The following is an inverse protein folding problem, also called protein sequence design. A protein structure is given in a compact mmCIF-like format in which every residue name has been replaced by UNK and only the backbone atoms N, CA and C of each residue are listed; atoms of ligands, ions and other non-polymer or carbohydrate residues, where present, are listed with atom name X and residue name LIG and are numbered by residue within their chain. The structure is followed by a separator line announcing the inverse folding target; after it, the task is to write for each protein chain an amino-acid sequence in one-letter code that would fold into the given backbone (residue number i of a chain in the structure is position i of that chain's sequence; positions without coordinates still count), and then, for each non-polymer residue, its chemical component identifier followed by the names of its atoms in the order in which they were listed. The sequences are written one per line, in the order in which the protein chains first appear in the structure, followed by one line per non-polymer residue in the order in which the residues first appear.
data_IF_792975715970
#
_entry.id   IF_792975715970
#
_cell.length_a   1.000
_cell.length_b   1.000
_cell.length_c   1.000
_cell.angle_alpha   90.00
_cell.angle_beta   90.00
_cell.angle_gamma   90.00
#
_symmetry.space_group_name_H-M   'P 1'
#
loop_
_entity.id
_entity.type
_entity.pdbx_description
1 polymer ?
#
# COMPACT_ATOMS: atom_id res chain seq x y z
N UNK A 1 7.50 -38.43 -30.12
CA UNK A 1 6.88 -38.07 -28.44
C UNK A 1 7.41 -37.34 -28.19
N UNK A 2 6.26 -36.12 -28.07
CA UNK A 2 6.40 -34.79 -27.49
C UNK A 2 6.10 -35.14 -26.49
N UNK A 3 7.04 -34.97 -25.40
CA UNK A 3 6.99 -34.91 -23.95
C UNK A 3 6.14 -33.39 -23.73
N UNK A 4 4.84 -33.24 -23.71
CA UNK A 4 4.55 -32.14 -23.03
C UNK A 4 5.41 -31.69 -21.51
N UNK A 5 5.90 -30.42 -21.69
CA UNK A 5 6.34 -29.75 -20.65
C UNK A 5 5.53 -29.81 -19.89
N UNK A 6 5.61 -29.69 -18.51
CA UNK A 6 4.96 -30.04 -17.24
C UNK A 6 4.29 -28.38 -16.83
N UNK A 7 3.17 -28.17 -16.93
CA UNK A 7 2.80 -27.13 -16.69
C UNK A 7 3.17 -26.04 -15.19
N UNK A 8 3.75 -25.02 -15.88
CA UNK A 8 3.96 -23.88 -14.59
C UNK A 8 3.59 -23.47 -13.91
N UNK A 9 3.79 -23.39 -12.66
CA UNK A 9 3.00 -22.99 -11.72
C UNK A 9 2.93 -21.05 -11.85
N UNK A 10 2.28 -20.64 -11.18
CA UNK A 10 1.62 -19.27 -11.59
C UNK A 10 3.15 -18.62 -11.19
N UNK A 11 3.67 -18.77 -9.78
CA UNK A 11 5.36 -18.17 -9.30
C UNK A 11 6.58 -18.42 -10.51
N UNK A 12 6.12 -19.81 -10.99
CA UNK A 12 7.40 -20.09 -11.66
C UNK A 12 7.28 -18.87 -13.70
N UNK A 13 5.39 -19.30 -13.81
CA UNK A 13 5.20 -18.36 -15.11
C UNK A 13 5.87 -16.90 -15.19
N UNK A 14 5.21 -16.05 -13.77
CA UNK A 14 5.27 -15.01 -13.39
C UNK A 14 6.51 -14.39 -13.67
N UNK A 15 7.44 -15.22 -12.70
CA UNK A 15 8.93 -14.80 -12.03
C UNK A 15 9.84 -15.02 -13.72
N UNK A 16 9.55 -16.20 -14.66
CA UNK A 16 10.49 -16.61 -15.76
C UNK A 16 9.44 -15.49 -16.71
N UNK A 17 8.69 -15.00 -17.26
CA UNK A 17 8.31 -13.65 -17.83
C UNK A 17 9.24 -12.70 -17.63
N UNK A 18 8.87 -11.93 -16.40
CA UNK A 18 9.71 -11.04 -15.96
C UNK A 18 11.16 -11.19 -16.22
N UNK A 19 11.72 -12.31 -16.34
CA UNK A 19 13.20 -12.52 -16.85
C UNK A 19 13.35 -12.84 -18.73
N UNK A 20 12.46 -12.50 -18.92
CA UNK A 20 11.79 -12.71 -20.43
C UNK A 20 12.56 -14.35 -20.84
N UNK A 21 12.13 -15.26 -20.05
CA UNK A 21 12.26 -16.62 -20.25
C UNK A 21 11.10 -17.47 -20.73
N UNK A 22 11.12 -18.43 -21.58
CA UNK A 22 10.30 -19.13 -22.20
C UNK A 22 8.91 -19.22 -21.00
N UNK A 23 7.81 -19.45 -22.08
CA UNK A 23 6.76 -19.57 -20.32
C UNK A 23 5.71 -20.18 -21.06
N UNK A 24 4.67 -21.63 -20.41
CA UNK A 24 3.51 -22.01 -21.05
C UNK A 24 2.60 -21.40 -21.77
N UNK A 25 1.99 -20.33 -20.93
CA UNK A 25 1.53 -18.76 -22.13
C UNK A 25 1.81 -17.64 -21.22
N UNK A 26 1.19 -16.63 -21.95
CA UNK A 26 1.31 -15.42 -21.32
C UNK A 26 0.94 -15.21 -19.57
N UNK A 27 1.61 -14.97 -18.97
CA UNK A 27 0.93 -14.64 -17.65
C UNK A 27 -0.16 -13.76 -17.21
N UNK A 28 -1.42 -14.01 -17.02
CA UNK A 28 -2.66 -13.06 -16.44
C UNK A 28 -2.56 -12.81 -14.93
N UNK A 29 -2.20 -11.08 -14.76
CA UNK A 29 -2.07 -10.75 -13.80
C UNK A 29 -2.97 -9.75 -13.30
N UNK A 30 -4.47 -9.94 -13.71
CA UNK A 30 -5.27 -8.78 -14.08
C UNK A 30 -5.44 -7.73 -12.38
N UNK A 31 -5.23 -6.76 -12.56
CA UNK A 31 -5.98 -5.68 -10.93
C UNK A 31 -7.30 -6.06 -10.98
N UNK A 32 -7.87 -7.12 -10.53
CA UNK A 32 -8.95 -7.25 -9.79
C UNK A 32 -9.52 -6.35 -8.62
N UNK A 33 -10.40 -5.85 -8.23
CA UNK A 33 -10.39 -5.20 -7.34
C UNK A 33 -11.28 -6.34 -6.48
N UNK A 34 -10.80 -6.99 -4.82
CA UNK A 34 -11.23 -7.82 -4.46
C UNK A 34 -12.88 -7.22 -3.75
N UNK A 35 -13.18 -6.29 -3.85
CA UNK A 35 -14.36 -5.68 -3.51
C UNK A 35 -15.46 -6.47 -4.87
N UNK A 36 -14.84 -6.66 -6.01
CA UNK A 36 -15.86 -7.86 -6.98
C UNK A 36 -15.98 -9.33 -6.30
N UNK A 37 -15.37 -9.72 -5.37
CA UNK A 37 -15.54 -10.96 -4.94
C UNK A 37 -16.66 -11.25 -3.84
N UNK A 38 -16.01 -10.52 -3.27
CA UNK A 38 -17.11 -9.22 -1.67
C UNK A 38 -18.65 -9.08 -2.30
N UNK A 39 -18.87 -8.41 -3.37
CA UNK A 39 -20.15 -7.90 -4.11
C UNK A 39 -20.86 -9.47 -4.61
N UNK A 40 -19.57 -10.93 -4.76
CA UNK A 40 -20.92 -11.56 -5.50
C UNK A 40 -20.92 -12.40 -4.32
N UNK A 41 -20.15 -12.40 -2.64
CA UNK A 41 -20.81 -13.37 -1.86
C UNK A 41 -21.84 -12.24 -1.15
N UNK A 42 -22.59 -11.24 -2.00
CA UNK A 42 -23.80 -11.00 -1.30
C UNK A 42 -23.23 -10.33 -0.48
N UNK A 43 -21.98 -9.45 -0.21
CA UNK A 43 -21.80 -8.14 0.78
C UNK A 43 -22.19 -7.30 0.23
N UNK A 44 -22.43 -5.71 1.27
CA UNK A 44 -23.02 -4.81 0.69
C UNK A 44 -21.45 -3.86 0.41
N UNK A 45 -21.97 -3.10 -0.48
CA UNK A 45 -20.02 -2.50 -1.40
C UNK A 45 -19.13 -1.75 -0.23
N UNK A 46 -19.83 -1.08 0.26
CA UNK A 46 -19.34 -0.54 1.33
C UNK A 46 -18.29 -1.39 2.60
N UNK A 47 -18.27 -2.48 2.67
CA UNK A 47 -17.87 -3.09 3.41
C UNK A 47 -16.14 -2.95 3.34
N UNK A 48 -15.77 -3.09 4.66
CA UNK A 48 -14.12 -2.66 4.81
C UNK A 48 -13.48 -3.15 4.57
N UNK A 49 -12.43 -3.03 3.35
CA UNK A 49 -11.63 -4.26 2.74
C UNK A 49 -11.66 -5.49 3.20
N UNK A 50 -11.66 -6.97 2.36
CA UNK A 50 -11.94 -7.76 2.16
C UNK A 50 -10.53 -8.87 3.22
N UNK A 51 -11.53 -9.49 4.33
CA UNK A 51 -9.99 -10.64 5.03
C UNK A 51 -9.80 -10.43 4.08
N UNK A 52 -8.16 -10.16 4.84
CA UNK A 52 -6.69 -10.69 3.67
C UNK A 52 -6.87 -12.28 3.02
N UNK A 53 -6.74 -12.47 2.02
CA UNK A 53 -6.50 -13.91 1.24
C UNK A 53 -8.05 -14.40 0.46
N UNK A 54 -8.99 -13.94 0.96
CA UNK A 54 -10.13 -13.91 0.15
C UNK A 54 -9.86 -13.61 -1.47
N UNK A 55 -9.56 -12.52 -1.78
CA UNK A 55 -9.24 -12.00 -3.27
C UNK A 55 -9.01 -12.91 -4.21
N UNK A 56 -7.16 -12.70 -3.33
CA UNK A 56 -6.11 -13.91 -4.23
C UNK A 56 -6.93 -15.35 -3.83
N UNK A 57 -7.45 -16.34 -3.24
CA UNK A 57 -8.10 -17.34 -3.14
C UNK A 57 -9.05 -17.46 -5.02
N UNK A 58 -9.66 -16.58 -5.13
CA UNK A 58 -10.33 -16.32 -6.25
C UNK A 58 -10.16 -16.27 -7.52
N UNK A 59 -8.90 -15.55 -7.54
CA UNK A 59 -8.52 -14.87 -8.42
C UNK A 59 -7.15 -16.06 -9.00
N UNK A 60 -6.75 -16.73 -8.21
CA UNK A 60 -6.01 -18.08 -8.52
C UNK A 60 -7.08 -19.18 -9.19
N UNK A 61 -7.82 -19.51 -8.05
CA UNK A 61 -8.55 -20.97 -8.34
C UNK A 61 -9.96 -20.79 -8.95
N UNK A 62 -10.84 -19.56 -9.00
CA UNK A 62 -12.27 -19.30 -9.96
C UNK A 62 -11.98 -19.03 -10.95
N UNK A 63 -10.90 -17.89 -11.35
CA UNK A 63 -10.82 -17.42 -12.71
C UNK A 63 -9.40 -18.02 -13.39
N UNK A 64 -8.66 -19.32 -11.99
CA UNK A 64 -7.50 -19.65 -13.32
C UNK A 64 -6.50 -18.41 -13.74
N UNK A 65 -6.48 -17.19 -12.94
CA UNK A 65 -5.10 -15.93 -13.58
C UNK A 65 -3.96 -16.59 -12.49
N UNK A 66 -2.73 -15.97 -12.86
CA UNK A 66 -2.02 -15.73 -11.90
C UNK A 66 -1.35 -13.86 -10.98
N UNK A 67 -2.03 -14.19 -10.06
CA UNK A 67 -2.29 -13.22 -9.78
C UNK A 67 -0.85 -13.15 -8.43
N UNK A 68 -0.59 -11.67 -8.25
CA UNK A 68 0.71 -11.36 -6.83
C UNK A 68 0.00 -11.25 -6.37
N UNK A 69 0.46 -11.64 -4.50
CA UNK A 69 0.14 -11.31 -3.24
C UNK A 69 1.34 -10.13 -3.15
N UNK A 70 0.22 -9.20 -2.97
CA UNK A 70 1.20 -7.60 -2.69
C UNK A 70 1.30 -7.94 -1.44
N UNK A 71 2.49 -7.42 -1.12
CA UNK A 71 3.69 -7.01 0.50
C UNK A 71 3.65 -5.46 0.34
N UNK A 72 2.61 -4.93 1.67
CA UNK A 72 2.77 -3.38 1.49
C UNK A 72 3.57 -2.81 3.01
N UNK A 73 4.68 -2.30 2.10
CA UNK A 73 5.57 -2.01 3.15
C UNK A 73 5.15 -0.55 4.29
N UNK A 74 3.80 -0.34 3.90
CA UNK A 74 3.63 0.65 4.43
C UNK A 74 3.29 0.64 5.98
N UNK A 75 4.07 1.33 6.63
CA UNK A 75 3.61 1.33 8.15
C UNK A 75 4.13 2.69 8.43
N UNK A 76 3.57 3.92 9.08
CA UNK A 76 3.83 5.19 9.38
C UNK A 76 3.44 4.75 10.93
N UNK A 77 4.91 5.17 11.21
CA UNK A 77 5.14 5.25 13.27
C UNK A 77 5.36 6.59 13.34
N UNK A 78 4.54 7.66 13.38
CA UNK A 78 4.35 8.46 14.11
C UNK A 78 5.35 8.72 15.32
N UNK A 79 5.96 10.00 15.62
CA UNK A 79 6.69 10.55 16.46
C UNK A 79 6.25 10.08 17.96
N UNK A 80 7.10 9.88 19.08
CA UNK A 80 6.30 9.48 20.41
C UNK A 80 5.18 10.97 20.95
N UNK A 81 3.75 10.36 21.02
CA UNK A 81 2.93 11.82 21.62
C UNK A 81 2.41 12.41 20.62
N UNK A 82 2.86 12.27 19.20
CA UNK A 82 1.97 12.55 18.17
C UNK A 82 0.75 10.99 17.73
N UNK A 83 -0.68 11.94 17.87
CA UNK A 83 -1.41 10.41 17.84
C UNK A 83 -2.54 10.95 17.11
N UNK A 84 -3.65 10.34 16.55
CA UNK A 84 -4.51 10.74 15.98
C UNK A 84 -5.63 11.11 16.39
N UNK A 85 -6.38 12.51 16.33
CA UNK A 85 -7.57 12.81 17.09
C UNK A 85 -8.62 13.07 15.71
N UNK A 86 -10.00 12.27 15.28
CA UNK A 86 -10.80 12.17 14.89
C UNK A 86 -12.18 12.61 15.21
N UNK A 87 -12.90 13.36 14.37
CA UNK A 87 -14.07 13.57 14.89
C UNK A 87 -15.01 14.10 13.57
N UNK A 88 -16.44 14.68 14.16
CA UNK A 88 -17.30 14.15 12.79
C UNK A 88 -18.53 15.59 13.55
N UNK A 89 -18.73 16.77 12.21
CA UNK A 89 -19.29 17.54 12.66
C UNK A 89 -20.24 17.49 11.46
N UNK A 90 -21.78 17.42 11.89
CA UNK A 90 -22.53 16.70 10.37
C UNK A 90 -22.09 15.64 9.66
N UNK A 91 -22.03 16.15 8.25
CA UNK A 91 -21.53 15.51 7.51
C UNK A 91 -20.04 15.41 7.17
N UNK A 92 -19.19 15.77 7.85
CA UNK A 92 -18.08 16.38 7.24
C UNK A 92 -17.00 15.35 8.78
N UNK A 93 -16.23 14.31 8.25
CA UNK A 93 -15.10 14.17 9.35
C UNK A 93 -14.43 14.24 9.01
N UNK A 94 -13.53 14.29 10.28
CA UNK A 94 -12.01 15.51 10.25
C UNK A 94 -11.47 14.37 11.15
N UNK A 95 -10.23 14.66 10.55
CA UNK A 95 -9.09 14.02 11.41
C UNK A 95 -7.46 15.08 11.73
N UNK A 96 -7.41 15.21 12.63
CA UNK A 96 -5.46 15.93 13.19
C UNK A 96 -5.10 15.04 13.80
N UNK A 97 -3.55 15.08 13.32
CA UNK A 97 -2.09 15.37 14.47
C UNK A 97 -1.73 16.45 14.52
N UNK A 98 -1.84 16.35 15.74
CA UNK A 98 -0.66 17.52 16.54
C UNK A 98 0.77 16.82 16.99
N UNK A 99 1.41 17.78 16.21
CA UNK A 99 3.02 17.39 15.95
C UNK A 99 3.89 18.57 16.55
N UNK A 100 4.96 19.00 16.51
CA UNK A 100 6.09 19.55 17.41
C UNK A 100 5.80 21.13 16.21
N UNK A 101 5.68 20.80 15.18
CA UNK A 101 5.59 22.07 13.87
C UNK A 101 4.18 21.92 13.15
N UNK A 102 3.11 21.82 14.38
CA UNK A 102 1.59 22.14 14.01
C UNK A 102 0.74 21.02 14.19
N UNK A 103 -0.80 21.82 13.78
CA UNK A 103 -1.29 20.82 13.26
C UNK A 103 -1.73 20.17 11.56
N UNK A 104 -1.62 19.17 11.49
CA UNK A 104 -1.90 18.65 10.53
C UNK A 104 -3.18 17.91 10.56
N UNK A 105 -4.04 18.98 9.59
CA UNK A 105 -5.49 18.53 9.59
C UNK A 105 -5.77 17.95 7.99
N UNK A 106 -7.15 16.62 7.78
CA UNK A 106 -7.72 16.72 6.83
C UNK A 106 -9.35 16.43 7.16
N UNK A 107 -10.03 17.06 6.22
CA UNK A 107 -11.40 16.62 6.26
C UNK A 107 -12.34 16.03 4.78
N UNK A 108 -13.49 15.43 4.98
CA UNK A 108 -13.78 14.55 3.92
C UNK A 108 -15.43 14.94 4.18
N UNK A 109 -16.33 14.92 3.00
CA UNK A 109 -17.67 14.60 3.32
C UNK A 109 -17.92 12.70 3.59
N UNK A 110 -17.75 12.59 4.83
CA UNK A 110 -18.54 11.27 5.45
C UNK A 110 -19.99 10.83 4.63
N UNK A 111 -20.04 9.83 4.53
CA UNK A 111 -21.24 9.30 3.58
C UNK A 111 -21.21 7.77 3.65
N UNK A 112 -22.26 7.00 3.37
CA UNK A 112 -22.16 5.70 3.26
C UNK A 112 -21.47 4.97 2.56
N UNK A 113 -20.54 5.77 1.77
CA UNK A 113 -19.66 4.86 0.49
C UNK A 113 -18.73 5.24 0.88
N UNK A 114 -18.28 6.29 2.68
CA UNK A 114 -16.97 6.05 2.93
C UNK A 114 -16.38 4.20 3.16
N UNK A 115 -14.96 4.30 2.43
CA UNK A 115 -14.77 2.56 3.09
C UNK A 115 -14.17 2.33 4.12
N UNK A 116 -13.79 3.60 4.81
CA UNK A 116 -12.44 3.57 5.77
C UNK A 116 -13.46 3.39 6.98
N UNK A 117 -14.35 3.60 7.61
CA UNK A 117 -15.80 3.85 8.53
C UNK A 117 -15.09 4.97 9.36
N UNK A 118 -14.81 5.28 10.28
CA UNK A 118 -14.79 6.49 11.00
C UNK A 118 -13.16 6.88 11.14
N UNK A 119 -12.43 7.19 9.98
CA UNK A 119 -11.04 7.20 9.62
C UNK A 119 -10.83 7.73 8.10
N UNK A 120 -9.26 8.89 8.35
CA UNK A 120 -9.02 9.59 6.98
C UNK A 120 -7.76 8.59 7.12
N UNK A 121 -7.54 7.81 6.10
CA UNK A 121 -6.09 7.13 6.14
C UNK A 121 -5.39 7.91 4.96
N UNK A 122 -3.95 8.30 5.11
CA UNK A 122 -3.22 9.35 4.37
C UNK A 122 -3.34 8.33 2.66
N UNK A 123 -3.25 7.12 2.66
CA UNK A 123 -3.23 6.47 1.56
C UNK A 123 -4.75 5.58 1.32
N UNK A 124 -5.37 5.46 -0.04
CA UNK A 124 -6.23 4.92 -0.02
C UNK A 124 -6.57 4.65 -1.46
N UNK A 125 -6.98 3.66 -2.06
CA UNK A 125 -7.99 3.57 -3.35
C UNK A 125 -9.30 4.39 -4.15
N UNK A 126 -9.99 4.77 -2.47
CA UNK A 126 -10.80 5.73 -3.55
C UNK A 126 -10.85 7.08 -3.44
N UNK A 127 -11.90 7.58 -4.41
CA UNK A 127 -11.28 8.89 -4.33
C UNK A 127 -12.52 10.22 -3.26
N UNK A 128 -11.37 10.48 -2.63
CA UNK A 128 -12.39 10.90 -1.34
C UNK A 128 -12.73 12.28 -1.83
N UNK A 129 -14.08 12.83 -1.08
CA UNK A 129 -14.42 14.29 -1.27
C UNK A 129 -14.19 15.14 -0.62
N UNK A 130 -12.54 15.56 -0.31
CA UNK A 130 -11.85 16.35 0.27
C UNK A 130 -12.72 17.81 0.11
N UNK A 131 -13.12 18.16 1.28
CA UNK A 131 -13.42 19.37 2.20
C UNK A 131 -12.16 20.42 2.07
N UNK A 132 -10.78 19.58 2.95
CA UNK A 132 -9.78 19.78 3.78
C UNK A 132 -8.84 18.78 3.41
N UNK A 133 -8.02 18.73 2.12
CA UNK A 133 -7.13 17.57 1.91
C UNK A 133 -5.82 18.14 3.10
N UNK A 134 -4.61 16.61 3.48
CA UNK A 134 -3.78 16.63 4.25
C UNK A 134 -2.54 17.69 3.73
N UNK A 135 -2.44 18.20 2.72
CA UNK A 135 -1.64 18.62 2.21
C UNK A 135 -1.70 20.33 1.79
N UNK A 136 -1.45 21.41 1.97
CA UNK A 136 -1.93 23.07 1.51
C UNK A 136 -0.67 23.77 1.27
N UNK A 137 -0.09 23.78 2.29
CA UNK A 137 0.98 24.24 2.79
C UNK A 137 2.23 23.66 2.97
N UNK A 138 3.34 24.02 3.25
CA UNK A 138 4.54 24.00 3.56
C UNK A 138 4.58 24.02 5.02
N UNK A 139 3.90 24.53 6.15
CA UNK A 139 3.66 24.39 6.85
C UNK A 139 2.56 22.66 7.34
N UNK A 140 2.41 21.99 6.56
CA UNK A 140 1.38 20.80 6.66
C UNK A 140 2.83 19.95 6.53
N UNK A 141 3.59 19.87 5.23
CA UNK A 141 4.37 19.45 5.29
C UNK A 141 5.57 19.32 5.74
N UNK A 142 5.66 19.94 6.89
CA UNK A 142 6.48 20.49 8.24
C UNK A 142 6.12 18.99 8.98
N UNK A 143 4.25 19.41 9.33
CA UNK A 143 3.86 18.60 10.35
C UNK A 143 4.37 17.25 9.85
N UNK A 144 3.79 16.40 8.51
CA UNK A 144 4.05 15.25 7.70
C UNK A 144 5.21 14.54 8.04
N UNK A 145 6.89 15.46 8.34
CA UNK A 145 7.61 15.26 8.45
C UNK A 145 7.93 14.18 10.18
N UNK A 146 7.09 14.73 10.63
CA UNK A 146 6.92 13.97 12.28
C UNK A 146 6.19 12.45 12.28
N UNK A 147 5.40 12.30 11.26
CA UNK A 147 4.04 10.96 10.78
C UNK A 147 4.82 10.16 9.82
N UNK A 148 5.48 10.57 9.02
CA UNK A 148 6.12 9.76 7.73
C UNK A 148 7.51 9.22 8.65
N UNK A 149 7.39 8.29 9.32
CA UNK A 149 8.85 7.60 10.13
C UNK A 149 8.64 6.32 9.76
N UNK A 150 9.99 5.20 9.18
CA UNK A 150 9.90 3.81 9.05
C UNK A 150 9.85 3.79 10.84
N UNK A 151 9.67 2.35 11.03
CA UNK A 151 9.84 1.46 12.20
C UNK A 151 11.04 1.38 12.85
N UNK A 152 10.53 2.34 14.01
CA UNK A 152 12.21 2.55 14.99
C UNK A 152 12.20 1.44 16.14
N UNK A 153 11.64 1.20 16.82
CA UNK A 153 10.76 -0.14 18.01
C UNK A 153 11.04 -1.40 17.48
N UNK A 154 11.79 -2.02 18.35
CA UNK A 154 11.93 -3.90 17.78
C UNK A 154 9.99 -4.17 17.47
N UNK A 155 9.50 -3.83 18.20
CA UNK A 155 8.09 -4.12 18.86
C UNK A 155 7.53 -3.61 17.16
N UNK A 156 7.57 -2.79 16.90
CA UNK A 156 7.52 -2.25 14.91
C UNK A 156 7.79 -3.28 14.28
N UNK A 157 9.23 -3.21 13.84
CA UNK A 157 10.23 -3.71 13.30
C UNK A 157 9.66 -5.13 13.36
N UNK A 158 9.32 -6.26 14.26
CA UNK A 158 8.25 -7.44 14.27
C UNK A 158 6.66 -7.45 13.99
N UNK A 159 6.30 -6.45 14.04
CA UNK A 159 4.71 -6.21 13.47
C UNK A 159 4.83 -6.47 12.34
N UNK A 160 5.64 -5.57 11.29
CA UNK A 160 6.01 -5.51 10.17
C UNK A 160 6.60 -7.20 9.73
N UNK A 161 7.62 -7.72 9.99
CA UNK A 161 7.92 -9.16 9.85
C UNK A 161 6.94 -9.85 10.15
N UNK A 162 5.99 -9.74 10.79
CA UNK A 162 4.89 -10.98 10.76
C UNK A 162 3.81 -10.92 9.61
N UNK A 163 3.80 -9.46 9.40
CA UNK A 163 2.48 -9.01 8.37
C UNK A 163 3.49 -9.66 6.90
N UNK A 164 4.36 -9.52 6.66
CA UNK A 164 5.53 -10.05 5.38
C UNK A 164 4.91 -11.66 5.37
N UNK A 165 5.75 -12.70 6.38
CA UNK A 165 5.48 -14.13 7.07
C UNK A 165 3.73 -14.48 6.73
N UNK A 166 3.23 -13.74 6.94
CA UNK A 166 1.66 -13.99 7.04
C UNK A 166 1.64 -14.06 5.00
N UNK A 167 1.83 -12.86 4.35
CA UNK A 167 1.57 -12.85 3.47
C UNK A 167 2.70 -13.88 2.13
N UNK A 168 3.98 -13.97 2.65
CA UNK A 168 4.54 -15.19 1.89
C UNK A 168 3.74 -16.42 2.02
N UNK A 169 3.33 -16.70 3.59
CA UNK A 169 2.50 -17.97 3.46
C UNK A 169 1.37 -18.54 2.92
N UNK A 170 0.72 -17.00 2.83
CA UNK A 170 -0.77 -17.39 1.52
C UNK A 170 0.46 -17.44 0.33
N UNK A 171 1.15 -16.79 -0.16
CA UNK A 171 2.09 -16.89 -1.40
C UNK A 171 2.46 -18.48 -1.92
N UNK A 172 2.77 -18.72 -0.79
CA UNK A 172 3.44 -20.02 -0.58
C UNK A 172 2.56 -21.57 -0.49
N UNK A 173 1.48 -20.95 -0.29
CA UNK A 173 0.10 -21.59 -0.36
C UNK A 173 -0.81 -22.18 -1.62
N UNK A 174 -0.14 -21.00 -2.14
CA UNK A 174 -1.18 -20.96 -3.63
C UNK A 174 0.34 -20.87 -4.85
N UNK A 175 1.19 -20.93 -4.41
CA UNK A 175 2.19 -20.91 -5.48
C UNK A 175 2.41 -20.23 -6.28
N UNK A 176 2.17 -18.31 -5.50
CA UNK A 176 2.56 -17.32 -6.44
C UNK A 176 3.29 -16.47 -6.22
N UNK A 177 3.78 -15.91 -6.91
CA UNK A 177 5.05 -14.65 -6.36
C UNK A 177 4.55 -13.36 -5.51
N UNK A 178 5.22 -13.32 -4.50
CA UNK A 178 5.40 -12.16 -3.68
C UNK A 178 5.83 -10.52 -4.49
N UNK A 179 5.21 -9.31 -4.57
CA UNK A 179 5.81 -8.28 -5.06
C UNK A 179 5.53 -7.21 -3.94
N UNK A 180 6.48 -6.71 -3.84
CA UNK A 180 6.28 -5.58 -2.50
C UNK A 180 6.25 -4.51 -3.35
N UNK A 181 5.55 -3.56 -2.64
CA UNK A 181 5.28 -2.27 -2.97
C UNK A 181 5.81 -0.71 -1.86
N UNK A 182 6.90 -0.30 -2.12
CA UNK A 182 7.59 0.34 -1.65
C UNK A 182 7.32 2.24 -2.47
N UNK A 183 6.57 2.77 -1.69
CA UNK A 183 6.00 4.30 -2.24
C UNK A 183 4.86 4.17 -3.42
N UNK A 184 3.98 5.63 -3.42
CA UNK A 184 3.18 5.46 -3.86
C UNK A 184 3.33 6.78 -4.79
N UNK A 185 4.30 7.71 -4.77
CA UNK A 185 4.75 8.64 -5.94
C UNK A 185 3.39 9.71 -6.30
N UNK A 186 3.32 9.72 -7.50
CA UNK A 186 2.12 10.75 -7.41
C UNK A 186 1.16 10.19 -7.64
N UNK A 187 0.79 8.80 -7.28
CA UNK A 187 -0.33 8.63 -6.09
C UNK A 187 -0.81 8.63 -5.14
N UNK A 188 0.45 8.78 -4.72
CA UNK A 188 0.15 9.34 -2.82
C UNK A 188 0.30 10.62 -2.81
N UNK A 189 0.60 11.13 -3.74
CA UNK A 189 0.16 12.85 -3.93
C UNK A 189 -1.70 13.02 -4.33
N UNK A 190 -1.90 11.64 -4.92
CA UNK A 190 -3.50 12.31 -5.09
C UNK A 190 -4.30 12.15 -3.70
N UNK A 191 -3.89 11.59 -3.04
CA UNK A 191 -4.19 10.86 -1.56
C UNK A 191 -4.00 12.17 -0.46
N UNK A 192 -3.01 12.72 -0.71
CA UNK A 192 -2.36 13.66 0.22
C UNK A 192 -3.09 15.51 -0.42
N UNK A 193 -2.98 15.40 -1.42
CA UNK A 193 -3.43 16.80 -1.76
C UNK A 193 -4.45 16.65 -2.16
N UNK A 194 -5.37 15.72 -2.71
CA UNK A 194 -6.48 15.64 -3.72
C UNK A 194 -6.41 16.33 -5.14
N UNK A 195 -7.73 15.35 -6.11
CA UNK A 195 -6.87 15.57 -7.74
C UNK A 195 -6.45 16.77 -8.06
N UNK A 196 -7.81 17.67 -8.11
CA UNK A 196 -8.19 18.92 -7.90
C UNK A 196 -6.87 19.82 -7.89
N UNK A 197 -6.57 19.93 -6.36
CA UNK A 197 -5.44 20.89 -5.68
C UNK A 197 -3.99 20.42 -6.23
N UNK A 198 -3.93 19.04 -6.45
CA UNK A 198 -2.52 18.39 -7.03
C UNK A 198 -2.18 19.14 -8.45
N UNK A 199 -3.22 19.08 -8.95
CA UNK A 199 -2.65 19.40 -10.68
C UNK A 199 -2.80 21.02 -10.45
N UNK A 200 -3.20 22.20 -9.30
CA UNK A 200 -2.93 23.39 -9.24
C UNK A 200 -1.30 23.77 -8.68
N UNK A 201 -1.37 22.77 -7.93
CA UNK A 201 -0.14 22.77 -7.03
C UNK A 201 1.11 22.87 -7.69
N UNK A 202 1.07 21.91 -9.18
CA UNK A 202 2.03 21.97 -9.57
C UNK A 202 3.01 22.91 -10.68
N UNK A 203 1.84 23.48 -10.88
CA UNK A 203 1.45 24.96 -11.78
C UNK A 203 2.34 26.15 -10.12
N UNK A 204 1.29 26.12 -9.36
CA UNK A 204 1.61 27.59 -8.32
C UNK A 204 2.26 27.46 -7.25
N UNK A 205 3.06 25.80 -6.99
CA UNK A 205 3.46 25.96 -5.90
C UNK A 205 4.55 24.37 -5.94
N UNK A 206 5.07 24.16 -7.45
CA UNK A 206 5.52 22.99 -7.81
C UNK A 206 7.27 22.88 -6.58
N UNK A 207 7.43 23.50 -5.52
CA UNK A 207 8.19 23.12 -4.63
C UNK A 207 7.70 22.65 -3.35
N UNK A 208 5.94 22.67 -2.83
CA UNK A 208 5.44 22.01 -1.91
C UNK A 208 5.35 20.52 -2.35
N UNK A 209 4.93 20.59 -3.82
CA UNK A 209 5.09 19.38 -4.51
C UNK A 209 5.82 18.12 -4.54
N UNK A 210 7.00 18.45 -5.19
CA UNK A 210 8.84 18.58 -4.70
C UNK A 210 8.82 17.95 -3.78
N UNK A 211 8.93 18.82 -2.53
CA UNK A 211 9.30 18.56 -1.36
C UNK A 211 8.32 17.72 -0.57
N UNK A 212 7.39 17.24 -1.13
CA UNK A 212 6.17 15.98 -0.45
C UNK A 212 7.11 14.96 -1.33
N UNK A 213 7.14 14.83 -2.73
CA UNK A 213 7.64 13.93 -3.14
C UNK A 213 9.24 13.09 -2.77
N UNK A 214 9.95 14.19 -2.59
CA UNK A 214 11.45 13.74 -1.83
C UNK A 214 10.81 12.89 -0.09
N UNK A 215 10.15 13.58 0.27
CA UNK A 215 9.58 13.00 1.73
C UNK A 215 9.37 11.92 1.73
N UNK A 216 8.61 11.40 0.36
CA UNK A 216 8.21 10.43 0.13
C UNK A 216 8.99 8.91 -0.10
N UNK A 217 9.88 9.61 -1.00
CA UNK A 217 11.28 8.88 -1.56
C UNK A 217 12.27 8.39 -0.58
N UNK A 218 12.46 9.12 0.08
CA UNK A 218 13.49 9.45 1.75
C UNK A 218 12.53 8.06 2.75
N UNK A 219 11.26 8.11 2.75
CA UNK A 219 10.67 7.20 3.31
C UNK A 219 10.48 6.23 3.12
N UNK A 220 10.39 5.52 1.27
CA UNK A 220 10.32 4.28 0.81
C UNK A 220 12.13 3.89 0.76
N UNK A 221 12.78 4.63 0.89
CA UNK A 221 14.56 3.72 0.58
C UNK A 221 14.73 3.55 2.11
N UNK A 222 14.21 4.09 2.75
CA UNK A 222 14.36 3.73 4.06
C UNK A 222 13.81 2.15 4.77
N UNK A 223 12.73 1.90 4.47
CA UNK A 223 11.80 0.98 4.18
C UNK A 223 12.84 -0.48 3.64
N UNK A 224 12.95 0.15 2.45
CA UNK A 224 13.74 -0.59 1.39
C UNK A 224 15.02 -1.05 1.85
N UNK A 225 15.90 -0.37 2.93
CA UNK A 225 16.54 -0.95 2.90
C UNK A 225 16.86 -2.01 4.39
N UNK A 226 15.44 -1.29 5.11
CA UNK A 226 15.04 -2.52 5.78
C UNK A 226 15.24 -3.98 5.94
N UNK A 227 13.58 -4.15 4.88
CA UNK A 227 13.34 -5.01 4.07
C UNK A 227 14.43 -5.88 3.22
N UNK A 228 15.67 -5.43 3.23
CA UNK A 228 16.78 -6.02 2.33
C UNK A 228 17.83 -6.63 3.72
N UNK A 229 17.75 -5.90 4.79
CA UNK A 229 18.55 -6.35 5.71
C UNK A 229 18.23 -7.62 6.56
N UNK A 230 16.72 -7.33 6.57
CA UNK A 230 16.48 -9.20 6.75
C UNK A 230 15.92 -9.97 6.46
N UNK A 231 15.91 -9.62 5.04
CA UNK A 231 16.28 -10.81 4.19
C UNK A 231 17.12 -11.30 4.04
N UNK A 232 18.56 -10.54 4.01
CA UNK A 232 19.83 -11.40 4.53
C UNK A 232 19.96 -12.04 5.77
N UNK A 233 19.28 -11.60 6.91
CA UNK A 233 19.35 -12.64 8.19
C UNK A 233 19.29 -13.91 8.09
N UNK A 234 18.36 -14.31 6.47
CA UNK A 234 18.17 -15.61 6.65
C UNK A 234 19.67 -17.09 6.70
N UNK A 235 20.24 -17.48 7.64
CA UNK A 235 21.53 -18.10 7.12
C UNK A 235 20.91 -19.37 6.49
N UNK A 236 20.94 -19.10 4.65
CA UNK A 236 20.72 -20.12 3.65
C UNK A 236 21.04 -19.60 2.62
N UNK A 237 20.82 -18.48 1.96
CA UNK A 237 20.36 -18.11 0.55
C UNK A 237 21.86 -17.50 0.18
N UNK A 238 22.79 -16.83 0.87
CA UNK A 238 24.19 -16.66 0.29
C UNK A 238 25.01 -17.59 -0.16
N UNK A 239 24.78 -19.11 -0.36
CA UNK A 239 25.52 -20.19 -0.06
C UNK A 239 25.57 -20.83 -2.39
N UNK A 240 24.63 -20.04 -3.17
CA UNK A 240 24.81 -20.17 -4.33
C UNK A 240 24.70 -19.12 -5.14
N UNK A 241 25.55 -18.36 -4.67
CA UNK A 241 26.58 -17.26 -5.77
C UNK A 241 27.95 -17.61 -5.57
N UNK A 242 28.35 -18.78 -6.25
CA UNK A 242 29.66 -19.10 -6.84
C UNK A 242 29.85 -19.72 -8.12
#
# INVERSE_FOLDING_TARGET
MTGVAPAMTSRERVLAAMKRQPVDYVPCSPPINPLFEVQRRGHPWNFPWSPPGDGIEYLAQALGTDPVVGVWCEGFYPEEGVKPRVWQEGEILHKAYETPSGALHSAIIFNDLWPFGRDIPFFHDFIAHYRDPWLKTEADLQCLKHIFLPPRTHEQIEAMRLHFERRKETADKWQLPTMATIGSGLTGAFSMFGAEPLCLMTVDNPELVDGYLQLEHRFADRQKVRATADAELEPGRLAARK
#
